data_IF_141607198937
#
_entry.id   IF_141607198937
#
_cell.length_a   1.000
_cell.length_b   1.000
_cell.length_c   1.000
_cell.angle_alpha   90.00
_cell.angle_beta   90.00
_cell.angle_gamma   90.00
#
_symmetry.space_group_name_H-M   'P 1'
#
loop_
_entity.id
_entity.type
_entity.pdbx_description
1 polymer ?
#
# COMPACT_ATOMS: atom_id res chain seq x y z
N UNK A 1 -2.67 7.27 -0.17
CA UNK A 1 -1.89 8.27 0.27
C UNK A 1 -0.73 8.19 1.43
N UNK A 2 -0.89 8.93 2.39
CA UNK A 2 0.39 9.10 3.45
C UNK A 2 0.93 7.53 3.69
N UNK A 3 0.21 6.38 3.75
CA UNK A 3 1.00 5.07 3.91
C UNK A 3 1.38 4.76 2.99
N UNK A 4 1.18 4.85 1.75
CA UNK A 4 2.00 4.54 0.38
C UNK A 4 3.43 5.35 0.39
N UNK A 5 3.28 6.71 0.65
CA UNK A 5 4.76 7.12 0.54
C UNK A 5 5.65 7.04 1.78
N UNK A 6 4.78 6.68 2.90
CA UNK A 6 6.12 5.92 4.27
C UNK A 6 6.67 4.67 3.65
N UNK A 7 5.88 3.89 3.11
CA UNK A 7 5.94 2.39 2.64
C UNK A 7 7.32 2.99 1.81
N UNK A 8 6.76 3.63 0.15
CA UNK A 8 7.66 3.69 -0.99
C UNK A 8 9.22 3.97 0.11
N UNK A 9 9.00 5.18 1.10
CA UNK A 9 10.14 5.72 1.70
C UNK A 9 10.96 4.37 1.91
N UNK A 10 10.55 3.63 2.86
CA UNK A 10 11.32 2.65 3.62
C UNK A 10 12.08 1.73 2.57
N UNK A 11 10.99 1.37 1.58
CA UNK A 11 11.52 0.42 -0.07
C UNK A 11 12.78 0.80 -0.49
N UNK A 12 12.75 2.67 -0.65
CA UNK A 12 13.69 2.85 -1.37
C UNK A 12 14.80 2.86 -0.20
N UNK A 13 14.88 3.49 1.01
CA UNK A 13 16.59 3.25 1.80
C UNK A 13 16.62 1.57 1.93
N UNK A 14 16.15 0.55 1.62
CA UNK A 14 16.23 -0.92 1.90
C UNK A 14 16.71 -1.03 0.45
N UNK A 15 16.78 -0.47 -0.84
CA UNK A 15 15.98 -1.01 -1.88
C UNK A 15 15.55 -2.04 -2.65
N UNK A 16 14.54 -2.44 -2.15
CA UNK A 16 13.48 -3.51 -2.51
C UNK A 16 12.40 -2.77 -3.42
N UNK A 17 12.06 -3.44 -4.07
CA UNK A 17 10.75 -3.08 -5.36
C UNK A 17 9.58 -2.61 -4.63
N UNK A 18 9.08 -2.13 -4.63
CA UNK A 18 7.78 -1.21 -4.05
C UNK A 18 6.32 -1.17 -5.27
N UNK A 19 5.76 -1.66 -4.90
CA UNK A 19 4.03 -1.22 -5.59
C UNK A 19 2.79 -1.28 -4.72
N UNK A 20 2.22 0.27 -4.68
CA UNK A 20 1.31 0.76 -4.55
C UNK A 20 0.07 0.37 -5.07
N UNK A 21 -0.91 -0.65 -4.14
CA UNK A 21 -2.01 -0.10 -5.49
C UNK A 21 -2.97 1.10 -4.35
N UNK A 22 -3.87 1.80 -5.43
CA UNK A 22 -4.25 2.79 -4.83
C UNK A 22 -5.38 2.79 -5.97
N UNK A 23 -6.59 3.35 -5.37
CA UNK A 23 -8.15 3.53 -5.94
C UNK A 23 -7.82 5.07 -7.24
N UNK A 24 -8.63 4.53 -7.80
CA UNK A 24 -8.14 5.48 -9.23
C UNK A 24 -8.63 7.00 -8.96
N UNK A 25 -9.41 6.88 -8.15
CA UNK A 25 -10.85 8.46 -7.42
C UNK A 25 -9.51 9.05 -6.77
N UNK A 26 -8.61 8.09 -6.03
CA UNK A 26 -7.25 8.73 -4.68
C UNK A 26 -6.52 8.91 -5.59
N UNK A 27 -6.61 8.58 -6.67
CA UNK A 27 -5.14 8.27 -7.71
C UNK A 27 -5.34 10.27 -8.23
N UNK A 28 -6.43 10.33 -8.64
CA UNK A 28 -6.08 11.47 -9.13
C UNK A 28 -6.47 12.87 -8.12
N UNK A 29 -7.06 12.51 -7.19
CA UNK A 29 -7.01 13.28 -5.86
C UNK A 29 -5.85 13.56 -5.10
N UNK A 30 -4.99 12.90 -5.41
CA UNK A 30 -3.75 12.86 -4.01
C UNK A 30 -2.70 12.73 -4.83
N UNK A 31 -2.72 13.39 -6.50
CA UNK A 31 -1.74 13.09 -6.92
C UNK A 31 -0.07 13.88 -6.60
N UNK A 32 -0.03 14.76 -5.57
CA UNK A 32 1.26 14.75 -4.90
C UNK A 32 2.22 13.58 -4.54
N UNK A 33 1.15 13.14 -3.75
CA UNK A 33 1.49 11.89 -3.11
C UNK A 33 1.84 10.94 -4.39
N UNK A 34 1.00 10.52 -5.02
CA UNK A 34 1.52 9.74 -6.34
C UNK A 34 3.20 9.96 -6.70
N UNK A 35 3.39 11.53 -7.21
CA UNK A 35 4.35 11.87 -7.63
C UNK A 35 5.71 11.41 -7.04
N UNK A 36 5.30 11.59 -5.55
CA UNK A 36 6.47 11.72 -4.41
C UNK A 36 6.96 9.35 -4.15
N UNK A 37 5.85 8.95 -4.34
CA UNK A 37 6.28 7.53 -4.43
C UNK A 37 6.92 7.26 -5.65
N UNK A 38 6.65 7.76 -7.09
CA UNK A 38 7.14 7.52 -8.27
C UNK A 38 8.76 8.09 -8.33
N UNK A 39 8.60 9.05 -7.27
CA UNK A 39 9.97 9.84 -7.28
C UNK A 39 10.86 9.29 -6.51
N UNK A 40 10.61 8.11 -5.22
CA UNK A 40 10.96 6.85 -4.21
C UNK A 40 11.06 5.83 -5.62
N UNK A 41 10.98 5.78 -6.51
CA UNK A 41 11.03 4.52 -7.52
C UNK A 41 9.47 3.44 -6.87
N UNK A 42 8.44 3.36 -6.06
CA UNK A 42 7.46 3.08 -6.30
C UNK A 42 6.67 2.56 -7.35
N UNK A 43 6.44 1.47 -8.15
CA UNK A 43 4.97 1.59 -8.77
C UNK A 43 3.95 1.74 -7.90
N UNK A 44 3.05 2.84 -8.76
CA UNK A 44 1.59 2.76 -8.32
C UNK A 44 0.51 2.35 -9.16
N UNK A 45 0.03 1.43 -8.82
CA UNK A 45 -1.28 0.90 -9.52
C UNK A 45 -2.60 1.44 -9.73
N UNK A 46 -2.71 2.08 -10.34
CA UNK A 46 -4.29 2.26 -9.83
C UNK A 46 -5.59 1.61 -10.21
N UNK A 47 -5.88 1.42 -9.15
CA UNK A 47 -7.57 0.44 -9.02
C UNK A 47 -8.72 1.28 -9.41
N UNK A 48 -9.12 0.62 -10.79
CA UNK A 48 -10.46 0.43 -11.30
C UNK A 48 -11.46 -0.11 -11.31
N UNK A 49 -11.09 -1.42 -10.37
CA UNK A 49 -12.35 -2.19 -9.97
C UNK A 49 -13.13 -1.85 -8.97
N UNK A 50 -14.32 -1.78 -8.80
CA UNK A 50 -15.57 -1.52 -7.47
C UNK A 50 -15.31 -0.05 -7.67
N UNK A 51 -15.64 0.34 -6.44
CA UNK A 51 -15.91 1.93 -5.88
C UNK A 51 -14.37 2.59 -6.31
N UNK A 52 -13.47 2.00 -6.37
CA UNK A 52 -11.88 3.05 -7.10
C UNK A 52 -11.55 3.66 -6.05
N UNK A 53 -12.04 2.96 -4.88
CA UNK A 53 -11.38 3.54 -3.30
C UNK A 53 -10.69 2.67 -2.63
N UNK A 54 -10.12 3.45 -1.39
CA UNK A 54 -9.33 2.67 -0.34
C UNK A 54 -9.81 1.27 -0.12
N UNK A 55 -10.86 0.69 0.03
CA UNK A 55 -11.72 -0.26 0.32
C UNK A 55 -11.08 -1.43 -0.83
N UNK A 56 -11.05 -0.81 -2.26
CA UNK A 56 -10.93 -1.88 -3.28
C UNK A 56 -9.00 -2.20 -3.32
N UNK A 57 -8.63 -1.12 -3.30
CA UNK A 57 -6.83 -0.96 -3.39
C UNK A 57 -6.43 -1.97 -2.51
N UNK A 58 -7.26 -2.22 -1.11
CA UNK A 58 -6.86 -3.47 -0.37
C UNK A 58 -7.08 -4.33 -1.06
N UNK A 59 -8.24 -5.10 -1.63
CA UNK A 59 -8.41 -6.08 -1.92
C UNK A 59 -7.54 -6.45 -2.87
N UNK A 60 -6.89 -5.72 -3.98
CA UNK A 60 -6.14 -5.84 -5.15
C UNK A 60 -5.07 -6.47 -4.59
N UNK A 61 -4.24 -5.52 -3.89
CA UNK A 61 -3.19 -5.89 -2.82
C UNK A 61 -3.31 -7.07 -1.63
N UNK A 62 -3.95 -7.46 -1.14
CA UNK A 62 -4.76 -8.65 -1.19
C UNK A 62 -4.36 -9.84 -1.77
N UNK A 63 -5.25 -9.50 -3.22
CA UNK A 63 -5.11 -10.46 -4.12
C UNK A 63 -3.61 -10.81 -4.50
N UNK A 64 -3.06 -9.84 -4.94
CA UNK A 64 -1.43 -9.85 -5.60
C UNK A 64 -0.54 -10.45 -4.95
N UNK A 65 -0.89 -10.29 -3.33
CA UNK A 65 0.24 -10.96 -2.27
C UNK A 65 0.02 -12.53 -2.33
N UNK A 66 -1.38 -12.69 -1.87
CA UNK A 66 -1.79 -14.13 -2.15
C UNK A 66 -1.41 -15.25 -3.59
N UNK A 67 -1.02 -14.07 -4.73
CA UNK A 67 -0.50 -15.05 -5.91
C UNK A 67 0.74 -15.06 -6.10
N UNK A 68 1.89 -14.10 -4.65
CA UNK A 68 3.10 -13.65 -5.03
C UNK A 68 3.61 -14.15 -3.36
N UNK A 69 3.56 -15.12 -2.67
CA UNK A 69 3.29 -15.31 -1.56
C UNK A 69 5.20 -15.47 -0.98
N UNK A 70 5.89 -16.22 -1.81
CA UNK A 70 7.57 -16.22 -1.66
C UNK A 70 8.23 -14.88 -2.08
N UNK A 71 8.11 -14.04 -2.64
CA UNK A 71 9.38 -12.99 -3.08
C UNK A 71 8.31 -11.55 -2.50
N UNK A 72 6.80 -11.90 -2.19
CA UNK A 72 6.26 -10.31 -1.58
C UNK A 72 5.72 -10.20 -0.32
N UNK A 73 6.02 -9.06 0.43
CA UNK A 73 5.62 -8.80 1.92
C UNK A 73 4.29 -7.83 1.53
N UNK A 74 3.19 -8.36 2.04
CA UNK A 74 1.74 -7.41 2.08
C UNK A 74 1.81 -6.33 3.79
N UNK A 75 2.16 -4.71 3.00
CA UNK A 75 2.12 -4.20 4.44
C UNK A 75 0.85 -3.43 4.06
N UNK A 76 0.12 -3.37 5.78
CA UNK A 76 -1.05 -2.37 5.56
C UNK A 76 -0.60 -1.62 6.92
N UNK A 77 -1.52 -0.33 7.04
CA UNK A 77 -1.35 1.00 7.37
C UNK A 77 -1.91 1.14 8.15
N UNK A 78 -2.89 0.43 8.76
CA UNK A 78 -4.25 0.62 9.94
C UNK A 78 -4.46 -0.62 10.31
N UNK A 79 -4.98 -0.41 11.29
CA UNK A 79 -5.47 -1.61 12.24
C UNK A 79 -6.75 -2.74 11.79
N UNK A 80 -6.80 -2.82 10.48
CA UNK A 80 -7.74 -3.75 9.70
C UNK A 80 -6.87 -5.15 8.80
N UNK A 81 -7.77 -5.84 8.47
CA UNK A 81 -7.40 -7.05 8.16
C UNK A 81 -7.35 -8.32 8.47
N UNK A 82 -6.75 -9.15 8.52
CA UNK A 82 -7.35 -10.86 8.84
C UNK A 82 -5.68 -10.74 10.51
N UNK A 83 -6.06 -11.32 11.34
CA UNK A 83 -4.88 -11.74 11.99
C UNK A 83 -3.61 -12.11 11.42
N UNK A 84 -2.57 -11.95 11.92
CA UNK A 84 -1.57 -11.09 13.01
C UNK A 84 -2.01 -8.99 12.51
N UNK A 85 -2.10 -8.93 11.82
CA UNK A 85 -2.36 -7.34 10.91
C UNK A 85 -2.39 -6.44 11.98
N UNK A 86 -3.66 -6.35 12.50
CA UNK A 86 -4.74 -5.47 13.52
C UNK A 86 -3.87 -5.63 14.86
N UNK A 87 -3.67 -6.34 15.49
CA UNK A 87 -2.64 -6.63 16.52
C UNK A 87 -1.30 -6.12 16.23
N UNK A 88 -0.81 -6.65 15.21
CA UNK A 88 0.76 -6.12 15.14
C UNK A 88 0.57 -4.29 14.94
N UNK A 89 -0.37 -3.99 14.50
CA UNK A 89 -0.30 -2.82 13.99
C UNK A 89 -0.80 -1.69 15.11
N UNK A 90 -1.63 -1.99 15.95
CA UNK A 90 -2.23 -1.51 17.16
C UNK A 90 -0.84 -1.43 18.28
N UNK A 91 -0.02 -2.76 18.29
CA UNK A 91 1.02 -2.41 19.22
C UNK A 91 1.93 -1.94 18.84
N UNK A 92 2.74 -2.12 17.58
CA UNK A 92 3.44 -0.97 16.73
C UNK A 92 3.21 0.60 16.56
N UNK A 93 2.03 0.80 17.11
CA UNK A 93 1.58 2.51 16.97
C UNK A 93 1.08 2.55 18.60
N UNK A 94 1.50 1.43 19.70
CA UNK A 94 0.93 2.36 21.20
C UNK A 94 2.27 3.01 21.97
N UNK A 95 1.75 4.32 22.21
CA UNK A 95 2.45 5.03 23.08
C UNK A 95 2.16 4.77 24.28
#
# INVERSE_FOLDING_TARGET
>A
GQHGVATATVCALMQMPCTVYMGQTDVQRQQPNVKKMEMLGAEVIPVTSGNQTLKDATNEAIRDWCSHPDDTYYIIGSTIGPHPYPDMVARLQSV
#
